data_IF_026664609862
#
_entry.id   IF_026664609862
#
_cell.length_a   1.000
_cell.length_b   1.000
_cell.length_c   1.000
_cell.angle_alpha   90.00
_cell.angle_beta   90.00
_cell.angle_gamma   90.00
#
_symmetry.space_group_name_H-M   'P 1'
#
loop_
_entity.id
_entity.type
_entity.pdbx_description
1 polymer ?
#
# COMPACT_ATOMS: atom_id res chain seq x y z
N UNK A 1 16.57 13.01 9.70
CA UNK A 1 15.51 12.81 8.99
C UNK A 1 15.70 11.51 8.25
N UNK A 2 15.30 10.41 8.70
CA UNK A 2 15.68 8.70 8.47
C UNK A 2 14.61 8.49 7.12
N UNK A 3 14.91 8.48 5.88
CA UNK A 3 14.53 7.96 4.73
C UNK A 3 14.32 6.73 5.06
N UNK A 4 12.61 6.14 5.47
CA UNK A 4 12.57 4.45 5.37
C UNK A 4 11.82 4.66 4.45
N UNK A 5 12.07 3.18 3.88
CA UNK A 5 11.42 2.07 2.84
C UNK A 5 10.53 3.53 1.91
N UNK A 6 11.70 4.19 1.18
CA UNK A 6 10.98 5.57 0.13
C UNK A 6 10.54 4.93 -1.14
N UNK A 7 11.09 3.76 -1.47
CA UNK A 7 10.71 2.88 -2.75
C UNK A 7 9.53 2.60 -2.56
N UNK A 8 9.15 2.09 -1.08
CA UNK A 8 7.42 1.02 -1.29
C UNK A 8 6.66 2.23 -0.91
N UNK A 9 6.77 3.59 -0.44
CA UNK A 9 5.86 5.23 -0.45
C UNK A 9 5.57 5.90 -1.62
N UNK A 10 6.80 5.43 -3.35
CA UNK A 10 6.49 6.06 -3.73
C UNK A 10 5.08 6.51 -4.25
N UNK A 11 4.53 7.42 -5.31
CA UNK A 11 3.36 7.31 -5.60
C UNK A 11 2.98 7.04 -6.30
N UNK A 12 3.04 6.12 -7.41
CA UNK A 12 2.47 5.24 -8.30
C UNK A 12 2.67 3.78 -7.88
N UNK A 13 1.64 2.66 -7.64
CA UNK A 13 1.77 1.21 -7.65
C UNK A 13 2.39 0.93 -9.03
N UNK A 14 3.22 0.35 -9.34
CA UNK A 14 3.99 -0.63 -10.39
C UNK A 14 2.95 -0.67 -11.30
N UNK A 15 2.76 -0.35 -12.52
CA UNK A 15 2.30 -0.96 -13.52
C UNK A 15 0.94 -0.98 -13.27
N UNK A 16 0.46 0.62 -12.92
CA UNK A 16 -0.79 0.58 -12.30
C UNK A 16 -0.94 2.09 -13.12
N UNK A 17 -2.44 2.76 -12.44
CA UNK A 17 -2.38 4.48 -12.66
C UNK A 17 -2.90 4.29 -10.86
N UNK A 18 -2.69 3.28 -10.29
CA UNK A 18 -3.48 3.21 -8.57
C UNK A 18 -2.23 4.28 -7.62
N UNK A 19 -2.93 5.34 -7.21
CA UNK A 19 -1.89 6.20 -6.33
C UNK A 19 -2.16 5.66 -4.88
N UNK A 20 -0.49 5.37 -4.25
CA UNK A 20 -0.47 5.68 -2.82
C UNK A 20 -0.93 6.61 -1.98
N UNK A 21 -1.28 6.17 -0.60
CA UNK A 21 -1.98 7.40 0.10
C UNK A 21 -0.16 7.77 0.45
N UNK A 22 -0.40 9.31 0.53
CA UNK A 22 1.17 10.14 1.10
C UNK A 22 0.96 9.52 2.63
N UNK A 23 2.44 8.71 3.29
CA UNK A 23 2.34 8.74 4.46
C UNK A 23 3.76 9.45 4.37
N UNK A 24 3.56 10.59 5.58
CA UNK A 24 5.01 11.52 6.02
C UNK A 24 5.77 10.69 6.84
N UNK A 25 7.04 11.26 6.93
CA UNK A 25 8.02 10.35 7.37
C UNK A 25 8.28 9.76 9.06
N UNK A 26 7.62 11.06 9.62
CA UNK A 26 7.30 11.10 10.72
C UNK A 26 6.10 9.79 11.11
N UNK A 27 5.31 9.61 10.61
CA UNK A 27 4.29 8.39 10.15
C UNK A 27 4.19 7.15 9.63
N UNK A 28 5.79 7.17 9.20
CA UNK A 28 5.84 5.26 8.68
C UNK A 28 5.94 4.57 10.00
N UNK A 29 6.15 4.94 11.44
CA UNK A 29 6.64 3.59 12.07
C UNK A 29 4.57 3.20 12.38
N UNK A 30 4.41 2.29 12.56
CA UNK A 30 2.77 1.60 12.92
C UNK A 30 2.40 1.96 14.22
N UNK A 31 3.57 2.31 14.98
CA UNK A 31 3.57 2.63 16.38
C UNK A 31 3.01 4.29 16.83
N UNK A 32 2.83 4.96 15.80
CA UNK A 32 2.53 6.52 15.85
C UNK A 32 0.76 6.57 15.49
N UNK A 33 0.25 6.93 15.76
CA UNK A 33 -0.96 7.45 15.69
C UNK A 33 -1.32 7.40 14.44
N UNK A 34 -2.20 7.60 13.62
CA UNK A 34 -2.94 8.13 12.41
C UNK A 34 -3.94 7.95 12.18
N UNK A 35 -4.78 8.67 12.80
CA UNK A 35 -6.71 8.39 12.78
C UNK A 35 -6.36 8.61 10.96
N UNK A 36 -5.81 9.36 10.17
CA UNK A 36 -6.60 10.07 8.99
C UNK A 36 -5.90 9.08 7.57
N UNK A 37 -5.44 8.36 7.91
CA UNK A 37 -4.84 7.42 7.35
C UNK A 37 -5.80 6.17 6.61
N UNK A 38 -5.94 6.43 5.37
CA UNK A 38 -6.81 5.89 4.45
C UNK A 38 -6.27 5.21 2.75
N UNK A 39 -5.86 4.28 3.18
CA UNK A 39 -5.32 3.77 1.73
C UNK A 39 -6.28 3.18 0.96
N UNK A 40 -5.65 3.63 -0.18
CA UNK A 40 -6.47 2.83 -1.64
C UNK A 40 -6.54 1.26 -1.14
N UNK A 41 -7.64 0.82 -1.28
CA UNK A 41 -7.72 -0.98 -1.31
C UNK A 41 -7.42 -1.10 -2.51
N UNK A 42 -6.73 -1.89 -2.85
CA UNK A 42 -5.75 -2.42 -4.34
C UNK A 42 -5.02 -3.41 -4.35
N UNK A 43 -5.59 -4.46 -4.94
CA UNK A 43 -4.95 -5.93 -5.82
C UNK A 43 -5.14 -5.67 -6.95
N UNK A 44 -3.88 -6.49 -7.61
CA UNK A 44 -3.45 -5.96 -8.93
C UNK A 44 -4.56 -7.29 -9.39
N UNK A 45 -5.64 -7.12 -10.97
CA UNK A 45 -6.43 -8.11 -11.70
C UNK A 45 -5.28 -8.90 -11.83
N UNK A 46 -4.39 -8.86 -12.28
CA UNK A 46 -3.58 -10.05 -12.81
C UNK A 46 -2.89 -10.93 -11.62
N UNK A 47 -3.44 -10.95 -10.48
CA UNK A 47 -2.95 -11.83 -9.77
C UNK A 47 -4.29 -12.46 -9.21
N UNK A 48 -5.43 -12.43 -9.71
CA UNK A 48 -6.91 -13.02 -9.95
C UNK A 48 -6.68 -14.42 -10.72
N UNK A 49 -6.86 -15.68 -9.76
CA UNK A 49 -6.96 -17.25 -10.10
C UNK A 49 -5.66 -17.82 -10.38
N UNK A 50 -4.28 -17.24 -10.06
CA UNK A 50 -2.87 -17.57 -10.27
C UNK A 50 -2.46 -18.18 -8.88
N UNK A 51 -1.72 -20.07 -9.58
CA UNK A 51 -1.84 -20.76 -8.78
C UNK A 51 -0.37 -20.09 -7.34
N UNK A 52 0.03 -18.95 -7.51
CA UNK A 52 1.28 -18.82 -6.71
C UNK A 52 0.25 -17.44 -5.79
N UNK A 53 -0.88 -17.00 -6.27
CA UNK A 53 -1.12 -16.17 -5.82
C UNK A 53 -2.88 -16.86 -4.39
N UNK A 54 -2.81 -16.35 -3.21
CA UNK A 54 -3.26 -16.79 -2.19
C UNK A 54 -4.71 -16.35 -2.65
N UNK A 55 -5.68 -17.08 -2.29
CA UNK A 55 -7.13 -16.26 -2.31
C UNK A 55 -7.55 -14.75 -1.83
N UNK A 56 -8.25 -14.48 -2.49
CA UNK A 56 -9.44 -13.24 -2.46
C UNK A 56 -9.65 -13.43 -0.46
N UNK A 57 -8.57 -12.86 0.52
CA UNK A 57 -9.03 -12.87 1.60
C UNK A 57 -9.93 -11.80 1.95
N UNK A 58 -11.76 -11.82 2.27
CA UNK A 58 -12.41 -10.59 2.74
C UNK A 58 -12.54 -9.53 2.16
N UNK A 59 -13.70 -8.89 1.46
CA UNK A 59 -13.88 -7.47 0.98
C UNK A 59 -14.23 -6.67 2.42
N UNK A 60 -13.42 -5.66 2.94
CA UNK A 60 -13.38 -5.17 4.11
C UNK A 60 -14.47 -3.98 3.83
#
# INVERSE_FOLDING_TARGET
MILQHVKARCGTYPRSTIQRFAVPDDKVPWIVDYKEYNPPNYTSPSIHGKPWADPVTGTY
#
